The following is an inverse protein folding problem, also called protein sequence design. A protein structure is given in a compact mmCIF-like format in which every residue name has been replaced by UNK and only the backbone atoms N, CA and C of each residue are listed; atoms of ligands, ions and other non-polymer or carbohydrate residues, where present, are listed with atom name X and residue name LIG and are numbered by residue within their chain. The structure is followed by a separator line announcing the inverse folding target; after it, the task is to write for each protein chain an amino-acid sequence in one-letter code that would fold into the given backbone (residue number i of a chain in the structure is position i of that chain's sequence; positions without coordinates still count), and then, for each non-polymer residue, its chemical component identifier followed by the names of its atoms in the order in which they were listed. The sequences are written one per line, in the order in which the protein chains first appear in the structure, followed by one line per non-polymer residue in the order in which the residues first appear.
data_IF_093500934594
#
_entry.id   IF_093500934594
#
_cell.length_a   1.000
_cell.length_b   1.000
_cell.length_c   1.000
_cell.angle_alpha   90.00
_cell.angle_beta   90.00
_cell.angle_gamma   90.00
#
_symmetry.space_group_name_H-M   'P 1'
#
loop_
_entity.id
_entity.type
_entity.pdbx_description
1 polymer ?
#
# COMPACT_ATOMS: atom_id res chain seq x y z
N UNK A 1 -51.60 22.03 -5.84
CA UNK A 1 -50.26 22.43 -5.58
C UNK A 1 -49.73 21.63 -4.68
N UNK A 2 -50.69 20.45 -4.38
CA UNK A 2 -50.06 19.37 -3.36
C UNK A 2 -49.03 18.21 -4.18
N UNK A 3 -49.55 18.05 -5.56
CA UNK A 3 -49.23 16.89 -6.75
C UNK A 3 -47.28 17.20 -6.62
N UNK A 4 -46.82 18.68 -7.37
CA UNK A 4 -45.88 18.65 -7.63
C UNK A 4 -44.64 19.02 -6.64
N UNK A 5 -44.89 19.04 -5.31
CA UNK A 5 -44.40 19.40 -4.00
C UNK A 5 -43.90 17.65 -4.06
N UNK A 6 -45.24 16.70 -3.90
CA UNK A 6 -44.39 15.17 -3.42
C UNK A 6 -43.29 14.36 -4.80
N UNK A 7 -44.09 15.19 -6.06
CA UNK A 7 -43.14 14.48 -7.21
C UNK A 7 -41.56 14.93 -7.00
N UNK A 8 -41.36 16.45 -6.59
CA UNK A 8 -40.19 16.70 -6.79
C UNK A 8 -39.49 16.46 -5.06
N UNK A 9 -40.22 15.79 -4.38
CA UNK A 9 -39.05 15.68 -2.98
C UNK A 9 -39.14 14.00 -3.44
N UNK A 10 -40.07 13.03 -4.11
CA UNK A 10 -39.34 12.08 -4.62
C UNK A 10 -38.06 12.07 -5.59
N UNK A 11 -37.89 13.05 -6.50
CA UNK A 11 -37.13 13.10 -7.12
C UNK A 11 -35.96 13.25 -6.99
N UNK A 12 -35.93 14.60 -5.48
CA UNK A 12 -34.90 14.57 -5.04
C UNK A 12 -34.15 14.01 -4.15
N UNK A 13 -34.84 12.64 -3.43
CA UNK A 13 -34.41 11.68 -2.40
C UNK A 13 -34.19 10.57 -3.50
N UNK A 14 -34.16 10.22 -4.52
CA UNK A 14 -33.55 9.48 -5.56
C UNK A 14 -32.24 9.70 -5.97
N UNK A 15 -32.13 11.04 -6.29
CA UNK A 15 -31.07 12.01 -6.84
C UNK A 15 -29.85 11.71 -5.58
N UNK A 16 -30.15 12.20 -4.38
CA UNK A 16 -29.77 11.74 -2.83
C UNK A 16 -28.97 10.59 -3.00
N UNK A 17 -29.63 9.53 -3.25
CA UNK A 17 -29.04 8.11 -3.03
C UNK A 17 -28.35 7.67 -3.85
N UNK A 18 -28.51 8.14 -5.14
CA UNK A 18 -28.28 7.99 -6.39
C UNK A 18 -26.46 8.72 -6.48
N UNK A 19 -26.38 9.66 -6.09
CA UNK A 19 -25.44 10.34 -5.74
C UNK A 19 -24.22 9.55 -4.39
N UNK A 20 -24.74 9.05 -3.28
CA UNK A 20 -24.29 8.90 -2.38
C UNK A 20 -23.28 7.64 -3.04
N UNK A 21 -24.39 6.82 -3.47
CA UNK A 21 -24.29 5.40 -3.95
C UNK A 21 -22.94 5.57 -5.10
N UNK A 22 -22.94 6.47 -5.70
CA UNK A 22 -21.48 7.09 -6.83
C UNK A 22 -20.57 7.39 -6.43
N UNK A 23 -20.57 8.11 -5.11
CA UNK A 23 -19.84 8.59 -4.52
C UNK A 23 -18.93 7.23 -4.05
N UNK A 24 -19.68 6.78 -3.05
CA UNK A 24 -19.52 5.44 -2.43
C UNK A 24 -18.71 4.36 -3.46
N UNK A 25 -18.84 4.05 -4.75
CA UNK A 25 -18.41 3.49 -5.69
C UNK A 25 -17.09 3.82 -5.99
N UNK A 26 -17.10 5.17 -6.15
CA UNK A 26 -15.62 5.94 -6.94
C UNK A 26 -14.71 6.23 -5.64
N UNK A 27 -15.48 6.39 -4.49
CA UNK A 27 -14.31 5.66 -3.64
C UNK A 27 -13.77 4.34 -3.22
N UNK A 28 -14.71 3.73 -3.58
CA UNK A 28 -14.08 2.12 -3.69
C UNK A 28 -13.15 1.85 -4.69
N UNK A 29 -13.53 2.44 -5.80
CA UNK A 29 -12.86 2.19 -7.13
C UNK A 29 -11.41 3.05 -7.40
N UNK A 30 -11.29 4.20 -6.65
CA UNK A 30 -10.32 5.01 -6.27
C UNK A 30 -9.00 4.08 -5.05
N UNK A 31 -10.34 3.59 -4.37
CA UNK A 31 -9.22 2.66 -3.12
C UNK A 31 -8.56 1.28 -3.41
N UNK A 32 -9.47 0.89 -4.69
CA UNK A 32 -8.67 -0.70 -5.62
C UNK A 32 -7.85 0.05 -6.08
N UNK A 33 -7.78 0.93 -6.81
CA UNK A 33 -6.70 1.20 -7.83
C UNK A 33 -5.59 1.98 -6.97
N UNK A 34 -5.65 2.84 -6.02
CA UNK A 34 -4.50 3.19 -5.22
C UNK A 34 -3.73 1.67 -4.47
N UNK A 35 -4.54 1.03 -3.80
CA UNK A 35 -4.32 0.09 -3.29
C UNK A 35 -3.04 -1.24 -4.72
N UNK A 36 -3.68 -1.17 -6.06
CA UNK A 36 -2.80 -1.87 -6.88
C UNK A 36 -1.76 -0.91 -7.01
N UNK A 37 -1.87 0.41 -7.26
CA UNK A 37 -0.89 1.33 -7.34
C UNK A 37 0.08 0.88 -6.30
N UNK A 38 0.01 1.13 -4.93
CA UNK A 38 0.65 0.73 -3.86
C UNK A 38 1.38 -0.87 -4.20
N UNK A 39 0.82 -1.94 -4.39
CA UNK A 39 1.15 -3.34 -4.77
C UNK A 39 2.33 -3.13 -5.48
N UNK A 40 1.97 -2.74 -6.70
CA UNK A 40 3.09 -2.46 -8.08
C UNK A 40 4.28 -1.90 -7.75
N UNK A 41 4.28 -0.31 -6.79
CA UNK A 41 5.04 0.47 -6.30
C UNK A 41 5.99 -0.59 -5.33
N UNK A 42 5.36 -1.02 -3.95
CA UNK A 42 6.18 -2.22 -3.56
C UNK A 42 7.15 -3.20 -3.66
N UNK A 43 6.42 -3.88 -4.96
CA UNK A 43 6.81 -4.93 -5.78
C UNK A 43 8.15 -4.26 -6.44
N UNK A 44 8.52 -3.50 -6.70
CA UNK A 44 8.95 -2.56 -7.67
C UNK A 44 10.40 -2.45 -6.65
N UNK A 45 9.96 -2.16 -5.75
CA UNK A 45 10.66 -1.43 -4.53
C UNK A 45 11.61 -2.30 -3.87
N UNK A 46 10.65 -3.96 -3.74
CA UNK A 46 10.99 -5.17 -3.20
C UNK A 46 12.54 -5.31 -3.99
N UNK A 47 12.28 -5.12 -5.07
CA UNK A 47 13.24 -5.99 -6.28
C UNK A 47 13.97 -5.52 -6.58
N UNK A 48 14.26 -4.30 -5.99
CA UNK A 48 15.47 -2.89 -6.20
C UNK A 48 16.24 -3.58 -5.03
N UNK A 49 15.55 -3.36 -3.82
CA UNK A 49 16.22 -3.79 -2.57
C UNK A 49 16.46 -5.22 -2.71
N UNK A 50 16.46 -6.26 -2.89
CA UNK A 50 16.48 -7.93 -3.26
C UNK A 50 17.78 -7.82 -4.24
N UNK A 51 18.06 -6.88 -5.70
CA UNK A 51 19.03 -6.84 -6.02
C UNK A 51 20.48 -6.12 -5.40
N UNK A 52 19.96 -5.11 -4.59
CA UNK A 52 20.85 -4.24 -3.84
C UNK A 52 21.52 -5.17 -2.50
N UNK A 53 21.07 -6.17 -1.86
CA UNK A 53 21.48 -6.83 -0.81
C UNK A 53 22.01 -8.37 -1.22
N UNK A 54 21.33 -8.91 -2.60
CA UNK A 54 21.61 -9.73 -3.08
C UNK A 54 23.55 -10.51 -3.19
N UNK A 55 24.26 -9.65 -3.21
CA UNK A 55 25.42 -9.62 -3.07
C UNK A 55 25.83 -9.69 -2.13
N UNK A 56 25.57 -8.88 -0.80
CA UNK A 56 26.48 -9.12 0.83
C UNK A 56 25.74 -10.48 1.41
N UNK A 57 24.04 -10.53 0.41
CA UNK A 57 23.84 -12.31 1.02
C UNK A 57 25.11 -13.07 0.44
N UNK A 58 25.09 -13.57 -0.50
CA UNK A 58 25.73 -14.14 -1.50
C UNK A 58 27.39 -14.43 -0.54
N UNK A 59 27.60 -13.32 -0.45
CA UNK A 59 28.97 -13.32 0.52
C UNK A 59 28.93 -13.25 2.15
N UNK A 60 27.64 -13.98 2.86
CA UNK A 60 27.76 -13.71 4.05
C UNK A 60 27.81 -12.84 4.65
N UNK A 61 27.63 -11.45 4.43
CA UNK A 61 28.03 -10.31 5.14
C UNK A 61 26.48 -9.68 5.68
N UNK A 62 26.03 -10.24 6.44
CA UNK A 62 24.93 -9.86 7.08
C UNK A 62 24.36 -8.81 7.45
N UNK A 63 25.74 -7.90 8.21
CA UNK A 63 25.81 -6.64 8.72
C UNK A 63 25.68 -5.76 7.53
N UNK A 64 25.76 -6.04 6.24
CA UNK A 64 25.84 -5.35 5.26
C UNK A 64 24.14 -5.28 4.54
N UNK A 65 23.73 -6.67 5.24
CA UNK A 65 22.15 -6.32 4.32
C UNK A 65 21.42 -5.61 5.40
N UNK A 66 21.51 -5.63 6.69
CA UNK A 66 20.97 -4.83 8.07
C UNK A 66 21.08 -3.49 7.53
N UNK A 67 22.60 -2.89 7.50
CA UNK A 67 22.63 -1.17 6.92
C UNK A 67 22.20 -0.74 6.20
N UNK A 68 21.60 -1.69 4.99
CA UNK A 68 20.66 -1.68 4.12
C UNK A 68 19.22 -1.08 4.11
N UNK A 69 18.99 -2.07 4.68
CA UNK A 69 17.81 -2.35 6.00
C UNK A 69 17.30 -0.85 6.43
N UNK A 70 18.14 -0.62 7.77
CA UNK A 70 18.31 0.42 8.55
C UNK A 70 18.44 1.95 7.48
N UNK A 71 18.71 1.86 6.07
CA UNK A 71 18.31 3.10 5.66
C UNK A 71 17.20 3.06 4.83
N UNK A 72 17.09 2.03 4.63
CA UNK A 72 15.52 1.87 4.20
C UNK A 72 14.45 2.63 4.81
N UNK A 73 14.43 1.95 6.36
CA UNK A 73 13.58 2.51 7.74
C UNK A 73 13.77 3.70 7.61
N UNK A 74 14.91 4.65 7.47
CA UNK A 74 14.76 6.11 7.38
C UNK A 74 13.85 6.69 6.20
N UNK A 75 13.51 6.23 5.61
CA UNK A 75 12.59 6.82 4.30
C UNK A 75 11.59 6.59 4.98
N UNK A 76 10.76 6.35 5.87
CA UNK A 76 8.87 6.15 6.69
C UNK A 76 8.69 7.19 5.66
N UNK A 77 8.80 8.20 5.31
CA UNK A 77 7.80 8.99 4.84
C UNK A 77 7.94 8.84 2.80
N UNK A 78 8.51 7.98 2.30
CA UNK A 78 8.63 7.46 0.79
C UNK A 78 7.70 5.95 1.05
N UNK A 79 7.69 5.19 2.28
CA UNK A 79 7.26 3.96 2.52
C UNK A 79 6.40 3.94 3.61
N UNK A 80 5.06 4.73 3.67
CA UNK A 80 4.17 5.14 4.74
C UNK A 80 3.93 3.48 5.39
N UNK A 81 3.22 2.90 4.38
CA UNK A 81 3.35 1.48 4.97
C UNK A 81 3.12 0.24 4.79
N UNK A 82 5.05 0.14 4.86
CA UNK A 82 5.78 -0.91 5.32
C UNK A 82 5.88 -0.82 6.91
N UNK A 83 5.47 -1.94 7.44
CA UNK A 83 5.81 -1.80 8.81
C UNK A 83 6.68 -2.46 9.54
N UNK A 84 6.92 -3.87 8.54
CA UNK A 84 7.76 -4.75 8.50
C UNK A 84 8.59 -5.27 7.31
N UNK A 85 10.15 -5.39 7.52
CA UNK A 85 10.81 -6.10 6.58
C UNK A 85 11.57 -7.72 6.85
N UNK A 86 11.71 -8.30 6.74
CA UNK A 86 12.50 -9.83 7.05
C UNK A 86 13.23 -9.92 6.01
N UNK A 87 14.58 -10.36 5.88
CA UNK A 87 15.39 -10.99 4.93
C UNK A 87 15.62 -12.33 5.60
N UNK A 88 14.98 -13.33 4.61
CA UNK A 88 15.46 -14.94 5.36
C UNK A 88 16.70 -15.63 4.26
N UNK A 89 17.09 -16.52 4.79
CA UNK A 89 18.37 -17.60 4.44
C UNK A 89 17.08 -18.84 3.56
N UNK A 90 17.87 -19.00 2.68
CA UNK A 90 17.32 -20.29 2.54
C UNK A 90 16.73 -21.37 3.34
N UNK A 91 17.27 -21.12 4.61
CA UNK A 91 16.78 -22.50 5.71
C UNK A 91 15.45 -21.38 6.77
N UNK A 92 14.98 -20.77 6.11
CA UNK A 92 14.07 -19.57 6.60
C UNK A 92 14.91 -19.08 7.91
N UNK A 93 15.61 -18.83 8.26
CA UNK A 93 16.19 -18.21 9.41
C UNK A 93 16.69 -16.75 8.62
N UNK A 94 15.74 -15.79 9.77
CA UNK A 94 15.56 -14.14 9.45
C UNK A 94 17.47 -13.76 9.57
N UNK A 95 17.88 -13.35 8.89
CA UNK A 95 19.21 -12.63 8.74
C UNK A 95 19.73 -11.13 8.96
N UNK A 96 18.16 -10.41 8.67
CA UNK A 96 18.63 -9.10 9.08
C UNK A 96 16.60 -8.53 8.70
N UNK A 97 16.44 -7.84 9.55
CA UNK A 97 15.15 -7.65 9.99
C UNK A 97 14.95 -6.08 9.89
N UNK A 98 14.25 -5.10 9.67
CA UNK A 98 13.83 -3.94 9.74
C UNK A 98 12.63 -3.81 11.05
N UNK A 99 13.47 -3.55 12.36
CA UNK A 99 12.15 -3.63 13.51
C UNK A 99 11.73 -1.82 13.25
N UNK A 100 10.27 -1.98 13.68
CA UNK A 100 10.10 -0.49 13.62
C UNK A 100 10.75 0.67 14.35
#
# INVERSE_FOLDING_TARGET
MQLSSKVALSISMVVAIAGTAAMLMAVRTQGDEREREFQQSSKETLQLLALTIAPSIAEGRHHRVQAVLDNVANFKARYPSVEEIEVLDRKGRVIAALDP
#
